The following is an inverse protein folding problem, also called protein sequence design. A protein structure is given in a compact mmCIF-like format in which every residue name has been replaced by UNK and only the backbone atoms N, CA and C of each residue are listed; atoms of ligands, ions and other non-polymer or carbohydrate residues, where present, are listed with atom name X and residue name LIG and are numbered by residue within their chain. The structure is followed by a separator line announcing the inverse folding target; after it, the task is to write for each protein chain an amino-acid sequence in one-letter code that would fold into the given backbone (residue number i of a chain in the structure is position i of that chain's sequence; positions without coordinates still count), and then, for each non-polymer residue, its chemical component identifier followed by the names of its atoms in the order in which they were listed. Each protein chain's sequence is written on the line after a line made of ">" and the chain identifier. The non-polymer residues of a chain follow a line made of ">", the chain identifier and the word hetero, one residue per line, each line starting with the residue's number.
data_IF_099426566096
#
_entry.id   IF_099426566096
#
_cell.length_a   1.000
_cell.length_b   1.000
_cell.length_c   1.000
_cell.angle_alpha   90.00
_cell.angle_beta   90.00
_cell.angle_gamma   90.00
#
_symmetry.space_group_name_H-M   'P 1'
#
loop_
_entity.id
_entity.type
_entity.pdbx_description
1 polymer ?
#
# COMPACT_ATOMS: atom_id res chain seq x y z
N UNK A 1 20.20 8.66 -3.69
CA UNK A 1 20.02 8.07 -5.08
C UNK A 1 19.72 8.92 -6.61
N UNK A 2 21.06 8.82 -7.02
CA UNK A 2 21.19 10.11 -8.03
C UNK A 2 20.42 9.75 -9.10
N UNK A 3 19.74 8.36 -9.37
CA UNK A 3 19.28 8.40 -10.70
C UNK A 3 17.87 9.11 -10.86
N UNK A 4 17.45 9.70 -12.30
CA UNK A 4 15.73 10.66 -12.15
C UNK A 4 15.23 9.69 -12.75
N UNK A 5 14.93 8.24 -13.15
CA UNK A 5 14.44 7.55 -13.99
C UNK A 5 14.54 5.92 -13.15
N UNK A 6 13.31 5.74 -13.67
CA UNK A 6 13.44 3.73 -13.25
C UNK A 6 14.16 3.40 -14.61
N UNK A 7 15.11 2.23 -14.44
CA UNK A 7 15.68 0.94 -15.22
C UNK A 7 15.64 0.20 -14.76
N UNK A 8 16.06 -0.78 -15.63
CA UNK A 8 15.79 -2.37 -15.46
C UNK A 8 16.67 -2.56 -13.94
N UNK A 9 17.38 -1.88 -14.03
CA UNK A 9 18.64 -2.49 -12.57
C UNK A 9 18.19 -1.78 -11.00
N UNK A 10 16.68 -0.98 -11.39
CA UNK A 10 16.10 -0.68 -9.75
C UNK A 10 15.31 -2.26 -9.75
N UNK A 11 14.87 -3.08 -10.43
CA UNK A 11 14.25 -4.10 -10.47
C UNK A 11 14.77 -5.28 -10.58
N UNK A 12 16.04 -5.92 -10.29
CA UNK A 12 16.95 -6.88 -10.53
C UNK A 12 16.92 -7.55 -9.12
N UNK A 13 16.42 -7.07 -8.06
CA UNK A 13 16.96 -7.54 -6.56
C UNK A 13 18.20 -6.86 -5.91
N UNK A 14 18.70 -5.96 -6.52
CA UNK A 14 20.24 -5.81 -6.58
C UNK A 14 20.33 -4.26 -5.28
N UNK A 15 21.55 -3.83 -5.05
CA UNK A 15 21.39 -2.18 -4.54
C UNK A 15 20.81 -1.50 -5.02
N UNK A 16 20.23 -1.43 -6.06
CA UNK A 16 19.79 -0.29 -6.25
C UNK A 16 17.99 -0.64 -6.42
N UNK A 17 17.72 -1.73 -6.21
CA UNK A 17 16.18 -1.76 -5.63
C UNK A 17 16.13 -1.75 -4.55
N UNK A 18 17.44 -2.19 -3.55
CA UNK A 18 17.04 -1.43 -2.02
C UNK A 18 17.06 0.12 -1.71
N UNK A 19 18.11 0.67 -2.51
CA UNK A 19 17.98 2.39 -2.95
C UNK A 19 16.74 2.72 -3.13
N UNK A 20 15.96 2.09 -4.03
CA UNK A 20 14.44 3.00 -4.49
C UNK A 20 13.74 2.30 -3.72
N UNK A 21 13.34 1.51 -2.85
CA UNK A 21 12.48 1.09 -2.07
C UNK A 21 13.01 1.48 -0.88
N UNK A 22 14.03 2.26 -0.55
CA UNK A 22 14.06 2.88 0.94
C UNK A 22 13.95 4.57 0.17
N UNK A 23 14.72 4.80 -0.56
CA UNK A 23 14.34 6.36 -1.02
C UNK A 23 12.86 7.30 -0.99
N UNK A 24 12.22 6.09 -1.82
CA UNK A 24 10.69 6.20 -2.25
C UNK A 24 9.72 5.66 -1.13
N UNK A 25 9.88 4.45 -1.19
CA UNK A 25 8.45 3.70 -0.39
C UNK A 25 8.81 3.77 1.38
N UNK A 26 9.71 3.37 1.54
CA UNK A 26 10.22 3.16 3.47
C UNK A 26 10.28 5.04 3.65
N UNK A 27 10.57 5.65 3.10
CA UNK A 27 10.46 7.21 3.39
C UNK A 27 9.42 7.47 4.13
N UNK A 28 8.12 7.39 3.36
CA UNK A 28 7.11 7.61 3.46
C UNK A 28 6.17 6.82 3.98
N UNK A 29 6.57 5.33 3.47
CA UNK A 29 5.42 4.86 4.21
C UNK A 29 6.50 3.94 5.61
N UNK A 30 7.21 4.27 6.18
CA UNK A 30 7.64 3.81 7.37
C UNK A 30 7.15 3.68 8.48
N UNK A 31 6.99 2.57 9.13
CA UNK A 31 7.10 2.41 10.17
C UNK A 31 7.71 1.40 10.97
N UNK A 32 7.85 1.47 12.32
CA UNK A 32 8.97 0.40 13.28
C UNK A 32 8.56 -1.01 12.83
N UNK A 33 7.57 -1.61 12.24
CA UNK A 33 7.17 -2.84 11.68
C UNK A 33 7.67 -2.75 10.67
N UNK A 34 8.43 -1.97 9.60
CA UNK A 34 8.19 -2.29 8.70
C UNK A 34 9.86 -2.62 8.14
N UNK A 35 10.69 -3.86 7.48
CA UNK A 35 11.89 -4.05 7.27
C UNK A 35 12.16 -4.34 5.85
N UNK A 36 12.65 -3.31 5.35
CA UNK A 36 13.04 -3.44 3.83
C UNK A 36 13.94 -4.60 3.46
N UNK A 37 14.62 -5.28 4.52
CA UNK A 37 15.18 -6.34 3.96
C UNK A 37 14.59 -7.81 3.98
N UNK A 38 13.65 -7.53 4.50
CA UNK A 38 13.13 -9.39 4.85
C UNK A 38 12.24 -9.63 3.71
N UNK A 39 12.01 -10.79 3.30
CA UNK A 39 11.62 -11.15 2.53
C UNK A 39 10.05 -12.02 2.68
N UNK A 40 10.07 -11.31 4.08
CA UNK A 40 8.58 -11.99 4.49
C UNK A 40 8.68 -11.09 6.26
N UNK A 41 7.59 -10.80 6.50
CA UNK A 41 7.39 -9.80 7.30
C UNK A 41 6.13 -10.96 8.62
N UNK A 42 6.27 -10.67 9.63
CA UNK A 42 5.10 -11.52 10.99
C UNK A 42 4.53 -10.32 11.07
N UNK A 43 2.79 -10.54 10.92
CA UNK A 43 1.91 -9.58 11.18
C UNK A 43 1.26 -10.14 12.69
N UNK A 44 1.39 -9.25 13.50
CA UNK A 44 0.85 -9.53 15.03
C UNK A 44 -0.75 -9.09 14.82
N UNK A 45 -1.47 -10.01 15.00
CA UNK A 45 -3.66 -9.70 15.28
C UNK A 45 -3.55 -9.42 16.29
N UNK A 46 -3.52 -8.07 16.84
CA UNK A 46 -3.97 -7.68 18.51
C UNK A 46 -5.47 -8.57 19.22
N UNK A 47 -5.11 -8.64 19.97
CA UNK A 47 -6.02 -9.52 20.96
C UNK A 47 -7.49 -8.77 21.30
N UNK A 48 -8.67 -8.66 20.24
CA UNK A 48 -9.75 -7.68 21.11
C UNK A 48 -10.68 -7.21 19.88
N UNK A 49 -9.76 -7.01 19.44
CA UNK A 49 -10.15 -6.36 17.95
C UNK A 49 -11.21 -7.30 16.55
N UNK A 50 -11.39 -8.62 17.33
CA UNK A 50 -12.26 -9.66 16.82
C UNK A 50 -13.78 -8.88 17.35
N UNK A 51 -14.64 -8.47 17.15
CA UNK A 51 -15.59 -7.73 17.10
C UNK A 51 -16.69 -8.57 18.11
N UNK A 52 -17.00 -8.04 19.02
CA UNK A 52 -17.87 -8.29 19.71
C UNK A 52 -19.62 -8.23 18.95
N UNK A 53 -20.50 -9.05 19.16
CA UNK A 53 -21.69 -9.15 19.13
C UNK A 53 -22.50 -8.68 17.61
N UNK A 54 -22.55 -9.94 16.86
CA UNK A 54 -23.24 -10.29 15.87
C UNK A 54 -23.55 -11.73 15.21
N UNK A 55 -24.98 -12.60 15.58
CA UNK A 55 -25.06 -14.07 15.43
C UNK A 55 -24.41 -14.41 14.33
N UNK A 56 -22.98 -15.76 14.83
CA UNK A 56 -22.17 -16.53 14.05
C UNK A 56 -21.20 -16.33 13.33
N UNK A 57 -20.38 -14.97 13.46
CA UNK A 57 -19.22 -14.87 12.67
C UNK A 57 -18.56 -15.03 13.87
N UNK A 58 -17.16 -16.38 13.47
CA UNK A 58 -16.00 -16.38 14.62
C UNK A 58 -15.31 -14.86 15.28
N UNK A 59 -14.93 -15.48 16.42
CA UNK A 59 -14.69 -14.78 17.22
C UNK A 59 -12.80 -14.34 16.86
N UNK A 60 -12.44 -14.35 15.46
CA UNK A 60 -11.05 -14.20 14.86
C UNK A 60 -10.68 -14.77 13.24
N UNK A 61 -12.14 -14.40 12.79
CA UNK A 61 -11.92 -14.46 11.54
C UNK A 61 -11.20 -13.34 10.60
N UNK A 62 -9.73 -13.78 10.16
CA UNK A 62 -8.96 -12.95 9.45
C UNK A 62 -9.45 -13.42 7.91
N UNK A 63 -9.82 -11.60 7.39
CA UNK A 63 -10.23 -11.04 5.87
C UNK A 63 -9.10 -10.50 5.57
N UNK A 64 -9.01 -11.10 3.94
CA UNK A 64 -7.86 -10.67 2.65
C UNK A 64 -8.32 -10.24 1.79
N UNK A 65 -8.08 -9.54 1.25
CA UNK A 65 -8.36 -8.63 -0.03
C UNK A 65 -7.13 -8.36 -0.71
N UNK A 66 -7.42 -8.83 -2.46
CA UNK A 66 -5.97 -7.69 -3.04
C UNK A 66 -6.79 -7.43 -4.26
N UNK A 67 -6.27 -6.33 -4.87
CA UNK A 67 -6.48 -5.93 -6.04
C UNK A 67 -5.39 -4.85 -6.80
N UNK A 68 -5.82 -5.01 -8.12
CA UNK A 68 -4.63 -4.66 -9.35
C UNK A 68 -5.11 -3.46 -9.75
N UNK A 69 -4.40 -2.10 -9.68
CA UNK A 69 -4.40 -0.94 -10.07
C UNK A 69 -3.41 -0.64 -11.26
N UNK A 70 -5.17 -0.41 -13.09
CA UNK A 70 -3.93 -0.12 -13.86
C UNK A 70 -4.66 1.05 -14.67
N UNK A 71 -4.77 2.09 -13.92
CA UNK A 71 -5.37 3.46 -14.47
C UNK A 71 -4.58 4.42 -15.17
N UNK A 72 -5.10 4.79 -16.09
CA UNK A 72 -4.60 5.89 -16.88
C UNK A 72 -5.67 7.25 -17.47
N UNK A 73 -4.88 8.43 -17.49
CA UNK A 73 -3.46 8.41 -16.57
C UNK A 73 -3.31 8.59 -15.29
N UNK A 74 -1.87 8.36 -14.75
CA UNK A 74 -1.95 8.02 -13.01
C UNK A 74 -1.87 8.68 -12.30
N UNK A 75 -2.24 10.28 -13.18
CA UNK A 75 -2.40 11.15 -11.95
C UNK A 75 -4.08 12.01 -12.36
N UNK A 76 -4.93 12.02 -11.97
CA UNK A 76 -6.57 12.58 -12.41
C UNK A 76 -7.03 13.11 -11.67
N UNK A 77 -8.22 14.00 -12.19
CA UNK A 77 -9.22 15.43 -11.60
C UNK A 77 -9.11 14.12 -9.98
N UNK A 78 -8.88 14.90 -8.60
CA UNK A 78 -9.17 14.11 -7.56
C UNK A 78 -8.47 13.19 -7.29
N UNK A 79 -7.65 12.64 -7.56
CA UNK A 79 -6.44 11.93 -7.05
C UNK A 79 -5.35 11.37 -7.84
N UNK A 80 -4.85 9.96 -7.39
CA UNK A 80 -3.91 9.42 -8.17
C UNK A 80 -3.93 7.59 -7.97
N UNK A 81 -2.96 6.84 -8.74
CA UNK A 81 -3.20 5.60 -8.64
C UNK A 81 -2.76 4.92 -7.24
N UNK A 82 -1.89 6.11 -6.60
CA UNK A 82 -1.52 5.36 -5.23
C UNK A 82 -2.69 5.85 -3.73
N UNK A 83 -3.00 6.77 -4.01
CA UNK A 83 -4.89 6.93 -3.21
C UNK A 83 -5.81 6.19 -4.01
N UNK A 84 -6.13 6.00 -5.16
CA UNK A 84 -6.82 4.81 -5.07
C UNK A 84 -6.49 3.63 -4.70
N UNK A 85 -5.29 2.55 -4.86
CA UNK A 85 -5.07 1.62 -4.49
C UNK A 85 -5.14 1.57 -2.65
N UNK A 86 -5.11 2.42 -2.32
CA UNK A 86 -5.37 2.24 -0.78
C UNK A 86 -6.60 2.36 -0.38
N UNK A 87 -7.66 3.38 -1.00
CA UNK A 87 -8.82 3.58 -0.67
C UNK A 87 -9.90 2.58 -1.41
N UNK A 88 -9.64 1.77 -2.49
CA UNK A 88 -9.88 0.82 -3.26
C UNK A 88 -9.86 -0.45 -2.71
N UNK A 89 -8.32 -0.76 -2.13
CA UNK A 89 -8.10 -2.18 -1.19
C UNK A 89 -8.99 -1.87 0.00
N UNK A 90 -9.38 -0.68 0.70
CA UNK A 90 -9.58 -0.44 2.09
C UNK A 90 -11.06 -0.57 1.92
N UNK A 91 -11.92 -0.37 0.69
CA UNK A 91 -13.06 -0.11 0.19
C UNK A 91 -13.89 -1.60 0.33
N UNK A 92 -12.94 -2.69 0.24
CA UNK A 92 -13.06 -4.04 -0.28
C UNK A 92 -13.29 -5.00 1.06
N UNK A 93 -12.47 -4.12 2.11
CA UNK A 93 -12.71 -5.12 4.09
C UNK A 93 -13.43 -4.39 4.28
N UNK A 94 -14.04 -3.05 3.93
CA UNK A 94 -15.07 -2.34 4.76
C UNK A 94 -16.26 -2.69 4.09
N UNK A 95 -16.76 -3.17 3.24
CA UNK A 95 -17.92 -3.52 2.55
C UNK A 95 -18.76 -5.10 3.50
N UNK A 96 -17.78 -5.89 3.55
CA UNK A 96 -17.98 -7.09 4.58
C UNK A 96 -17.54 -6.82 5.88
N UNK A 97 -17.66 -5.17 6.06
CA UNK A 97 -17.57 -5.26 7.66
C UNK A 97 -16.32 -5.62 8.88
N UNK A 98 -15.18 -5.91 7.97
CA UNK A 98 -13.71 -6.05 8.00
C UNK A 98 -13.06 -4.40 8.66
N UNK A 99 -12.18 -4.40 9.54
CA UNK A 99 -11.05 -3.55 9.74
C UNK A 99 -10.20 -3.51 9.06
N UNK A 100 -9.99 -2.88 8.01
CA UNK A 100 -8.28 -3.03 7.47
C UNK A 100 -7.11 -2.65 8.53
N UNK A 101 -6.53 -3.26 8.53
CA UNK A 101 -4.90 -3.91 9.88
C UNK A 101 -3.30 -3.45 9.28
N UNK A 102 -3.66 -4.17 8.25
CA UNK A 102 -2.37 -4.38 7.00
C UNK A 102 -2.72 -3.94 5.55
N UNK A 103 -1.45 -3.38 4.86
CA UNK A 103 -1.61 -3.66 3.47
C UNK A 103 -0.15 -3.76 3.37
N UNK A 104 -0.25 -4.57 1.80
CA UNK A 104 1.04 -5.47 1.42
C UNK A 104 1.03 -4.55 0.13
N UNK A 105 2.05 -3.84 -0.71
CA UNK A 105 2.23 -3.14 -1.64
C UNK A 105 3.04 -3.99 -3.21
N UNK A 106 2.09 -4.23 -3.54
CA UNK A 106 3.49 -4.93 -4.94
C UNK A 106 3.38 -3.50 -6.20
N UNK A 107 4.13 -3.36 -6.86
CA UNK A 107 4.42 -1.93 -7.56
C UNK A 107 5.42 -2.40 -8.94
N UNK A 108 4.48 -2.65 -9.92
CA UNK A 108 5.40 -2.69 -11.44
C UNK A 108 5.25 -1.24 -11.89
N UNK A 109 6.43 -0.78 -12.63
CA UNK A 109 7.25 -0.25 -12.81
C UNK A 109 7.67 -0.08 -14.22
N UNK A 110 7.59 0.54 -15.18
CA UNK A 110 7.90 0.79 -16.34
C UNK A 110 9.20 1.35 -16.41
N UNK A 111 10.43 1.35 -17.32
CA UNK A 111 11.61 1.88 -17.72
C UNK A 111 11.01 3.20 -18.57
N UNK A 112 11.74 4.09 -17.41
CA UNK A 112 11.59 5.68 -18.08
C UNK A 112 10.51 6.24 -17.41
N UNK A 113 9.91 5.34 -16.21
CA UNK A 113 9.32 6.12 -15.41
C UNK A 113 10.42 6.85 -14.46
N UNK A 114 9.04 8.26 -14.49
CA UNK A 114 9.62 9.85 -13.81
C UNK A 114 9.96 8.80 -11.95
N UNK A 115 11.22 9.33 -11.71
CA UNK A 115 11.16 8.69 -10.22
C UNK A 115 10.62 9.94 -9.11
N UNK A 116 10.33 11.24 -9.69
CA UNK A 116 9.52 12.37 -8.87
C UNK A 116 8.08 11.75 -8.86
N UNK A 117 7.60 11.51 -10.44
CA UNK A 117 6.30 10.72 -9.87
C UNK A 117 6.00 9.80 -8.68
N UNK A 118 7.11 8.56 -9.27
CA UNK A 118 6.75 8.01 -8.13
C UNK A 118 6.53 8.17 -6.72
N UNK A 119 7.30 9.29 -6.48
CA UNK A 119 7.74 9.88 -5.42
C UNK A 119 6.40 10.57 -4.55
N UNK A 120 5.74 11.19 -5.35
CA UNK A 120 4.58 12.09 -5.44
C UNK A 120 3.50 10.86 -5.22
N UNK A 121 3.25 9.70 -5.86
CA UNK A 121 2.40 8.50 -5.73
C UNK A 121 2.35 7.72 -4.44
N UNK A 122 3.85 7.65 -3.86
CA UNK A 122 4.21 7.35 -2.78
C UNK A 122 3.70 7.92 -1.70
N UNK A 123 3.87 9.45 -1.76
CA UNK A 123 3.31 10.20 -0.41
C UNK A 123 2.17 10.05 -0.94
N UNK A 124 0.99 9.97 -1.81
CA UNK A 124 -0.70 9.97 -1.64
C UNK A 124 -1.06 8.29 -1.30
N UNK A 125 -0.11 7.60 -1.00
CA UNK A 125 -0.69 6.39 -0.48
C UNK A 125 -0.60 6.22 0.80
N UNK A 126 0.64 7.23 1.43
CA UNK A 126 0.19 7.53 3.23
C UNK A 126 -1.16 8.02 3.28
N UNK A 127 -1.67 6.90 3.96
CA UNK A 127 -3.26 7.13 4.31
C UNK A 127 -3.47 8.34 5.10
N UNK A 128 -4.13 9.35 4.71
CA UNK A 128 -4.47 10.45 5.21
C UNK A 128 -6.15 10.08 5.64
N UNK A 129 -6.80 10.71 6.54
CA UNK A 129 -7.92 10.45 6.26
C UNK A 129 -8.54 11.63 5.40
N UNK A 130 -9.21 10.76 4.47
CA UNK A 130 -9.49 10.98 3.10
C UNK A 130 -10.51 12.66 3.44
N UNK A 131 -10.77 13.78 2.89
CA UNK A 131 -11.49 15.12 3.00
C UNK A 131 -12.90 14.44 2.59
N UNK A 132 -12.89 12.93 2.06
CA UNK A 132 -14.37 12.79 1.57
C UNK A 132 -15.66 12.64 2.36
N UNK A 133 -16.09 13.19 2.92
CA UNK A 133 -17.34 13.86 3.36
C UNK A 133 -18.28 13.28 2.96
N UNK A 134 -18.37 12.21 2.29
CA UNK A 134 -19.52 11.64 1.11
C UNK A 134 -19.57 10.26 2.04
N UNK A 135 -20.49 10.06 2.75
CA UNK A 135 -20.67 8.36 2.69
C UNK A 135 -20.34 7.14 3.13
N UNK A 136 -19.04 7.56 3.45
CA UNK A 136 -18.30 6.19 3.26
C UNK A 136 -17.16 5.81 4.89
N UNK A 137 -17.70 4.84 5.59
CA UNK A 137 -17.31 5.19 6.89
C UNK A 137 -15.73 4.92 7.22
N UNK A 138 -15.30 5.91 7.61
CA UNK A 138 -14.04 6.33 8.12
C UNK A 138 -13.20 4.93 8.53
N UNK A 139 -12.13 5.61 7.88
CA UNK A 139 -10.44 4.83 8.21
C UNK A 139 -10.21 6.22 9.65
N UNK A 140 -10.90 5.32 10.66
CA UNK A 140 -10.51 5.79 11.70
C UNK A 140 -8.81 5.60 11.98
N UNK A 141 -8.47 6.33 12.67
CA UNK A 141 -6.84 6.27 13.24
C UNK A 141 -6.87 4.72 13.79
N UNK A 142 -5.62 4.05 13.11
CA UNK A 142 -5.49 2.95 13.97
C UNK A 142 -4.71 1.56 12.92
N UNK A 143 -5.25 1.80 11.78
CA UNK A 143 -4.54 1.37 10.52
C UNK A 143 -2.78 1.11 10.58
N UNK A 144 -2.18 0.28 10.70
CA UNK A 144 -0.86 0.22 10.25
C UNK A 144 -0.20 -0.08 8.82
N UNK A 145 0.75 0.33 8.20
CA UNK A 145 1.04 -0.36 7.01
C UNK A 145 1.96 -1.12 7.31
N UNK A 146 1.39 -2.53 7.46
CA UNK A 146 2.82 -3.51 7.44
C UNK A 146 3.32 -3.52 5.86
N UNK A 147 3.81 -2.71 5.34
CA UNK A 147 4.44 -2.44 4.35
C UNK A 147 5.52 -3.30 3.68
N UNK A 148 4.84 -4.87 2.74
CA UNK A 148 6.28 -5.43 2.05
C UNK A 148 5.66 -4.96 0.75
N UNK A 149 6.86 -4.26 0.43
CA UNK A 149 6.71 -3.73 -1.34
C UNK A 149 7.49 -5.10 -2.05
N UNK A 150 6.83 -5.35 -3.20
CA UNK A 150 7.53 -6.58 -4.52
C UNK A 150 7.68 -5.22 -5.14
N UNK A 151 8.77 -5.43 -5.55
CA UNK A 151 9.15 -4.81 -6.97
C UNK A 151 9.02 -5.86 -8.17
N UNK A 152 8.16 -5.56 -8.91
CA UNK A 152 7.89 -6.96 -10.40
C UNK A 152 8.14 -5.79 -11.48
N UNK A 153 8.28 -6.49 -12.49
CA UNK A 153 8.53 -5.61 -14.14
C UNK A 153 7.82 -6.37 -14.67
N UNK A 154 6.84 -5.77 -15.68
CA UNK A 154 6.73 -5.97 -16.88
C UNK A 154 7.36 -5.66 -17.94
N UNK A 155 7.91 -6.87 -18.51
CA UNK A 155 8.39 -6.81 -19.98
C UNK A 155 7.24 -6.50 -21.43
N UNK A 156 6.58 -5.41 -21.09
CA UNK A 156 5.79 -5.11 -22.62
C UNK A 156 6.31 -3.36 -23.38
#
# INVERSE_FOLDING_TARGET
>A
MDDTHISLAHGNGGRRMRDLIEAVFARHLGNPDLDTGADAISLVIPAGITGTQGQGRQNNEIVVTTDGFTVQPLVFPGGDIGSLAIHGTANDLAVVGAKPLYFTLNAFLEEGLAIDLLDRIAVSMVLRPSKFEGHCPMIRHGCRMALMVALNWSVE
#
